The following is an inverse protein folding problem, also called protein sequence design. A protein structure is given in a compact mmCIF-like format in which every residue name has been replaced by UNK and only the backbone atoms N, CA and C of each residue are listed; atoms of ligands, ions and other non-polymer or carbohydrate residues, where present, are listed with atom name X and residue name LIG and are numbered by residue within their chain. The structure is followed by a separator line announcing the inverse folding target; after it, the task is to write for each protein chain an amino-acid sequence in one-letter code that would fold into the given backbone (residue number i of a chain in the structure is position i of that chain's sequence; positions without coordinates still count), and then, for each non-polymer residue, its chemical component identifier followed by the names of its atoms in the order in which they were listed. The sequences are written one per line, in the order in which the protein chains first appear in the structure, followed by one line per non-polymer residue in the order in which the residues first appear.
data_IF_401260517890
#
_entry.id   IF_401260517890
#
_cell.length_a   1.000
_cell.length_b   1.000
_cell.length_c   1.000
_cell.angle_alpha   90.00
_cell.angle_beta   90.00
_cell.angle_gamma   90.00
#
_symmetry.space_group_name_H-M   'P 1'
#
loop_
_entity.id
_entity.type
_entity.pdbx_description
1 polymer ?
#
# COMPACT_ATOMS: atom_id res chain seq x y z
N UNK A 1 6.40 34.50 -26.22
CA UNK A 1 6.02 34.07 -25.23
C UNK A 1 4.80 33.33 -25.70
N UNK A 2 4.69 32.11 -25.02
CA UNK A 2 3.92 31.11 -25.12
C UNK A 2 2.99 31.00 -24.40
N UNK A 3 2.16 31.29 -24.14
CA UNK A 3 1.07 31.09 -23.19
C UNK A 3 1.01 29.45 -22.48
N UNK A 4 1.85 28.84 -21.51
CA UNK A 4 1.56 27.43 -21.08
C UNK A 4 0.60 27.51 -19.79
N UNK A 5 -0.80 28.36 -20.22
CA UNK A 5 -1.91 27.56 -19.06
C UNK A 5 -2.53 27.20 -19.98
N UNK A 6 -2.49 25.75 -19.93
CA UNK A 6 -3.42 24.58 -20.29
C UNK A 6 -3.82 23.95 -19.16
N UNK A 7 -4.74 24.64 -18.08
CA UNK A 7 -5.73 24.16 -17.57
C UNK A 7 -6.18 22.46 -17.93
N UNK A 8 -5.67 21.36 -17.75
CA UNK A 8 -6.03 20.08 -17.82
C UNK A 8 -7.01 19.98 -16.64
N UNK A 9 -8.65 20.25 -17.30
CA UNK A 9 -9.65 20.32 -16.55
C UNK A 9 -9.90 19.05 -16.69
N UNK A 10 -9.51 17.68 -15.85
CA UNK A 10 -9.70 16.74 -15.44
C UNK A 10 -11.25 16.64 -14.79
N UNK A 11 -12.29 16.19 -15.45
CA UNK A 11 -13.40 16.10 -15.21
C UNK A 11 -13.02 14.73 -13.79
N UNK A 12 -12.81 14.90 -12.74
CA UNK A 12 -12.47 14.16 -12.06
C UNK A 12 -13.65 13.27 -11.53
N UNK A 13 -13.81 11.78 -11.47
CA UNK A 13 -14.91 10.95 -10.95
C UNK A 13 -14.42 10.36 -9.22
N UNK A 14 -14.95 10.60 -8.45
CA UNK A 14 -14.68 9.80 -7.42
C UNK A 14 -14.65 8.73 -7.16
N UNK A 15 -14.23 7.54 -7.06
CA UNK A 15 -14.77 6.38 -6.86
C UNK A 15 -15.28 5.72 -5.83
N UNK A 16 -16.02 4.89 -6.04
CA UNK A 16 -17.14 4.83 -5.27
C UNK A 16 -17.11 4.44 -3.55
N UNK A 17 -15.74 3.88 -3.38
CA UNK A 17 -15.02 3.68 -2.39
C UNK A 17 -14.85 5.30 -1.21
N UNK A 18 -14.59 6.16 -2.05
CA UNK A 18 -14.36 7.63 -1.52
C UNK A 18 -15.82 8.39 -1.93
N UNK A 19 -17.05 8.22 -2.21
CA UNK A 19 -18.46 8.58 -1.79
C UNK A 19 -18.56 8.06 -0.78
N UNK A 20 -18.81 6.32 -0.23
CA UNK A 20 -19.41 6.11 0.91
C UNK A 20 -18.25 5.77 2.02
N UNK A 21 -17.02 6.78 1.98
CA UNK A 21 -16.39 7.03 3.03
C UNK A 21 -15.86 5.55 3.68
N UNK A 22 -15.32 4.34 2.68
CA UNK A 22 -14.73 3.50 2.30
C UNK A 22 -13.06 3.94 2.48
N UNK A 23 -12.17 3.77 3.44
CA UNK A 23 -10.69 4.02 3.45
C UNK A 23 -10.75 3.12 2.22
N UNK A 24 -9.25 3.64 1.19
CA UNK A 24 -8.32 2.51 0.80
C UNK A 24 -6.97 2.94 0.84
N UNK A 25 -6.52 2.23 1.34
CA UNK A 25 -4.79 2.08 1.77
C UNK A 25 -4.19 1.52 0.42
N UNK A 26 -2.98 2.41 -0.25
CA UNK A 26 -2.24 1.94 -1.24
C UNK A 26 -0.76 1.48 -0.37
N UNK A 27 -0.15 0.20 -0.82
CA UNK A 27 0.56 -0.40 -0.39
C UNK A 27 1.74 -0.65 -1.50
N UNK A 28 2.46 0.61 -1.27
CA UNK A 28 3.76 0.85 -2.81
C UNK A 28 5.29 0.34 -1.94
N UNK A 29 5.99 0.49 -3.02
CA UNK A 29 7.80 -0.01 -2.23
C UNK A 29 8.27 -0.86 -3.61
N UNK A 30 9.66 -0.98 -3.49
CA UNK A 30 10.44 -1.73 -3.96
C UNK A 30 9.97 -3.33 -4.76
N UNK A 31 10.61 -3.78 -5.71
CA UNK A 31 10.18 -5.05 -6.27
C UNK A 31 10.72 -6.09 -5.06
N UNK A 32 10.28 -7.16 -4.19
CA UNK A 32 10.61 -8.19 -3.29
C UNK A 32 11.26 -7.33 -1.98
N UNK A 33 10.41 -5.77 -1.62
CA UNK A 33 10.44 -5.80 -0.43
C UNK A 33 9.61 -6.07 0.61
N UNK A 34 8.80 -6.79 0.17
CA UNK A 34 7.50 -7.86 1.08
C UNK A 34 5.62 -7.15 0.78
N UNK A 35 5.65 -6.08 0.25
CA UNK A 35 4.10 -5.77 0.07
C UNK A 35 3.20 -6.53 0.07
N UNK A 36 3.30 -7.97 -0.57
CA UNK A 36 2.33 -8.57 -0.91
C UNK A 36 2.00 -9.80 0.07
N UNK A 37 3.59 -9.72 0.99
CA UNK A 37 3.16 -10.55 2.41
C UNK A 37 2.85 -9.40 3.38
N UNK A 38 2.71 -8.26 2.96
CA UNK A 38 1.73 -7.27 3.97
C UNK A 38 0.70 -7.29 4.05
N UNK A 39 0.13 -7.36 2.38
CA UNK A 39 -1.29 -7.62 2.21
C UNK A 39 -1.92 -8.31 2.59
N UNK A 40 -1.06 -9.75 2.90
CA UNK A 40 -1.56 -10.80 3.19
C UNK A 40 -1.71 -11.11 4.86
N UNK A 41 -0.53 -10.60 5.44
CA UNK A 41 -0.53 -10.14 6.65
C UNK A 41 -1.55 -9.43 7.62
N UNK A 42 -2.14 -8.45 7.14
CA UNK A 42 -2.81 -7.63 7.58
C UNK A 42 -4.24 -8.50 6.77
N UNK A 43 -4.61 -8.72 6.09
CA UNK A 43 -5.58 -9.33 5.31
C UNK A 43 -6.04 -10.25 6.61
N UNK A 44 -5.06 -11.16 7.36
CA UNK A 44 -5.05 -12.53 7.92
C UNK A 44 -5.79 -11.43 9.50
N UNK A 45 -5.08 -10.78 9.71
CA UNK A 45 -5.03 -10.12 11.36
C UNK A 45 -6.46 -9.48 11.34
N UNK A 46 -7.30 -8.55 10.03
CA UNK A 46 -8.10 -8.15 9.68
C UNK A 46 -10.02 -8.63 9.69
N UNK A 47 -9.83 -9.29 9.03
CA UNK A 47 -10.51 -10.05 7.88
C UNK A 47 -11.90 -10.68 8.82
N UNK A 48 -11.08 -11.14 10.30
CA UNK A 48 -12.49 -11.61 11.44
C UNK A 48 -12.97 -10.62 11.92
N UNK A 49 -12.86 -9.66 11.74
CA UNK A 49 -13.07 -8.42 12.44
C UNK A 49 -13.73 -7.48 11.78
N UNK A 50 -13.43 -6.92 10.43
CA UNK A 50 -13.19 -6.47 9.40
C UNK A 50 -13.99 -7.00 8.43
N UNK A 51 -14.53 -6.61 7.24
CA UNK A 51 -14.82 -6.67 6.16
C UNK A 51 -13.61 -5.74 5.15
N UNK A 52 -13.60 -7.02 4.26
CA UNK A 52 -11.86 -6.44 3.75
C UNK A 52 -12.22 -6.96 2.04
N UNK A 53 -11.21 -6.31 1.30
CA UNK A 53 -11.01 -6.24 -0.10
C UNK A 53 -9.10 -6.08 -0.31
N UNK A 54 -8.77 -6.78 -1.19
CA UNK A 54 -7.50 -6.29 -2.38
C UNK A 54 -8.01 -6.48 -3.32
N UNK A 55 -6.79 -5.28 -3.59
CA UNK A 55 -6.74 -5.43 -5.34
C UNK A 55 -5.02 -5.27 -5.41
N UNK A 56 -5.10 -6.02 -6.19
CA UNK A 56 -3.40 -6.14 -6.93
C UNK A 56 -3.03 -5.21 -7.74
N UNK A 57 -2.13 -5.01 -8.40
CA UNK A 57 -1.76 -4.27 -9.49
C UNK A 57 -0.37 -4.91 -10.20
N UNK A 58 -0.06 -5.26 -11.09
CA UNK A 58 0.86 -5.53 -11.64
C UNK A 58 1.04 -5.42 -13.02
N UNK A 59 2.58 -5.55 -13.83
CA UNK A 59 2.12 -4.86 -15.08
C UNK A 59 2.01 -6.25 -16.08
N UNK A 60 2.48 -7.64 -15.45
CA UNK A 60 2.31 -8.34 -16.93
C UNK A 60 1.11 -9.59 -16.28
N UNK A 61 1.22 -9.84 -14.79
CA UNK A 61 0.55 -10.80 -14.25
C UNK A 61 -0.34 -10.87 -13.40
N UNK A 62 -1.22 -11.83 -12.71
CA UNK A 62 -1.95 -11.39 -11.65
C UNK A 62 -1.32 -12.65 -10.39
N UNK A 63 -0.24 -12.87 -10.54
CA UNK A 63 0.48 -13.81 -9.52
C UNK A 63 0.24 -13.11 -8.16
N UNK A 64 0.40 -11.84 -7.48
CA UNK A 64 -0.13 -11.20 -6.22
C UNK A 64 -1.36 -11.88 -5.79
N UNK A 65 -2.51 -11.45 -6.80
CA UNK A 65 -3.77 -11.98 -6.46
C UNK A 65 -3.58 -13.68 -5.75
N UNK A 66 -3.13 -14.49 -6.89
CA UNK A 66 -3.06 -15.93 -6.96
C UNK A 66 -2.40 -16.01 -5.74
N UNK A 67 -1.32 -15.36 -5.31
CA UNK A 67 -0.46 -15.64 -4.16
C UNK A 67 -1.66 -15.12 -3.05
N UNK A 68 -2.44 -14.49 -2.78
CA UNK A 68 -2.90 -13.81 -1.49
C UNK A 68 -4.27 -14.83 -1.69
N UNK A 69 -4.68 -15.30 -2.78
CA UNK A 69 -5.82 -16.67 -2.78
C UNK A 69 -5.39 -18.30 -2.29
N UNK A 70 -3.90 -18.29 -2.54
CA UNK A 70 -3.65 -19.62 -2.44
C UNK A 70 -3.27 -19.37 -1.04
N UNK A 71 -2.76 -18.64 -0.80
CA UNK A 71 -1.97 -18.30 1.16
C UNK A 71 -3.79 -18.08 2.17
N UNK A 72 -4.72 -18.05 1.55
CA UNK A 72 -6.58 -17.51 2.10
C UNK A 72 -6.27 -16.72 2.68
N UNK A 73 -5.71 -15.41 2.00
CA UNK A 73 -5.49 -14.17 2.92
C UNK A 73 -6.88 -13.11 3.11
N UNK A 74 -8.11 -13.69 2.25
CA UNK A 74 -9.32 -13.23 1.83
C UNK A 74 -9.98 -14.39 0.86
N UNK A 75 -11.46 -14.50 1.02
CA UNK A 75 -12.38 -15.20 -0.11
C UNK A 75 -11.94 -14.74 -1.39
N UNK A 76 -11.96 -15.25 -2.21
CA UNK A 76 -11.22 -15.45 -3.43
C UNK A 76 -11.76 -14.18 -4.49
N UNK A 77 -13.28 -14.26 -4.44
CA UNK A 77 -14.32 -12.96 -4.69
C UNK A 77 -13.87 -11.57 -4.62
N UNK A 78 -13.30 -11.62 -3.50
CA UNK A 78 -12.75 -10.22 -2.34
C UNK A 78 -11.63 -10.00 -3.28
N UNK A 79 -10.47 -10.90 -3.83
CA UNK A 79 -9.36 -10.66 -4.33
C UNK A 79 -9.25 -10.30 -5.60
N UNK A 80 -8.58 -9.36 -6.47
CA UNK A 80 -8.67 -8.82 -7.63
C UNK A 80 -7.63 -8.35 -8.24
N UNK A 81 -6.78 -9.07 -9.27
CA UNK A 81 -5.34 -8.93 -9.92
C UNK A 81 -5.82 -7.79 -11.30
N UNK A 82 -5.32 -6.50 -11.42
CA UNK A 82 -4.99 -5.50 -12.29
C UNK A 82 -3.99 -5.74 -13.03
N UNK A 83 -4.16 -6.23 -14.14
CA UNK A 83 -2.92 -6.15 -15.63
C UNK A 83 -2.78 -4.39 -15.94
N UNK A 84 -2.13 -4.00 -15.82
CA UNK A 84 -1.80 -2.91 -16.69
C UNK A 84 -1.11 -2.57 -18.16
N UNK A 85 -0.66 -3.61 -18.10
CA UNK A 85 0.66 -3.61 -19.39
C UNK A 85 1.37 -2.17 -19.67
N UNK A 86 1.86 -1.60 -18.83
CA UNK A 86 2.47 -0.42 -18.75
C UNK A 86 3.11 0.30 -17.74
N UNK A 87 4.33 1.21 -17.30
CA UNK A 87 4.94 1.29 -16.53
C UNK A 87 3.88 1.42 -14.82
N UNK A 88 4.16 0.61 -14.01
CA UNK A 88 4.10 0.91 -12.75
C UNK A 88 3.25 2.60 -12.17
N UNK A 89 4.46 3.12 -12.43
CA UNK A 89 3.69 4.52 -12.14
C UNK A 89 2.66 5.08 -12.86
N UNK A 90 2.41 4.33 -13.86
CA UNK A 90 0.89 5.53 -14.79
C UNK A 90 0.00 4.61 -14.00
N UNK A 91 -0.16 2.99 -13.65
CA UNK A 91 -0.92 2.61 -13.19
C UNK A 91 -1.99 3.30 -11.98
N UNK A 92 -0.73 3.67 -11.36
CA UNK A 92 -1.18 4.60 -9.73
C UNK A 92 -1.15 5.92 -9.43
N UNK A 93 -0.82 6.69 -10.63
CA UNK A 93 -0.51 8.21 -10.75
C UNK A 93 -0.98 8.72 -11.97
N UNK A 94 -1.03 8.10 -13.00
CA UNK A 94 -1.11 8.83 -14.74
C UNK A 94 -2.30 8.55 -15.13
N UNK A 95 -2.32 7.56 -14.74
CA UNK A 95 -4.18 6.33 -15.21
C UNK A 95 -4.25 5.33 -14.06
N UNK A 96 -5.31 5.99 -13.62
CA UNK A 96 -5.72 4.99 -12.18
C UNK A 96 -7.04 4.72 -12.65
N UNK A 97 -7.46 4.38 -13.99
CA UNK A 97 -8.88 4.47 -14.41
C UNK A 97 -8.89 2.82 -13.66
N UNK A 98 -8.36 2.44 -14.97
CA UNK A 98 -8.35 0.20 -14.07
C UNK A 98 -8.38 -0.09 -12.76
N UNK A 99 -7.63 0.40 -12.12
CA UNK A 99 -7.73 0.55 -10.42
C UNK A 99 -9.34 0.70 -9.56
N UNK A 100 -9.37 2.06 -10.14
CA UNK A 100 -10.66 2.68 -9.96
C UNK A 100 -11.59 2.09 -10.54
N UNK A 101 -11.98 1.28 -11.68
CA UNK A 101 -12.82 0.34 -12.18
C UNK A 101 -12.76 -0.86 -11.34
N UNK A 102 -11.69 -1.79 -11.17
CA UNK A 102 -11.46 -2.82 -10.37
C UNK A 102 -12.20 -2.61 -8.89
N UNK A 103 -11.74 -1.39 -7.86
CA UNK A 103 -12.30 -1.10 -6.55
C UNK A 103 -14.08 -1.19 -6.91
N UNK A 104 -14.51 -0.55 -7.69
CA UNK A 104 -16.19 0.03 -7.80
C UNK A 104 -16.71 -1.24 -8.56
N UNK A 105 -15.90 -2.19 -9.12
CA UNK A 105 -16.57 -3.59 -9.44
C UNK A 105 -16.86 -4.18 -8.41
N UNK A 106 -15.95 -4.76 -7.36
CA UNK A 106 -15.53 -5.32 -5.90
C UNK A 106 -16.60 -4.66 -5.28
N UNK A 107 -16.87 -3.12 -5.20
CA UNK A 107 -17.94 -2.82 -3.48
C UNK A 107 -18.98 -3.22 -4.28
N UNK A 108 -19.64 -2.78 -6.06
CA UNK A 108 -20.75 -3.60 -6.33
C UNK A 108 -21.04 -4.82 -6.17
N UNK A 109 -20.23 -5.84 -5.78
CA UNK A 109 -20.58 -7.26 -5.45
C UNK A 109 -20.40 -7.49 -3.98
N UNK A 110 -19.67 -7.27 -3.39
CA UNK A 110 -19.71 -6.46 -1.82
C UNK A 110 -20.02 -5.56 -1.11
N UNK A 111 -21.56 -4.84 -1.13
CA UNK A 111 -21.36 -3.79 -0.40
C UNK A 111 -21.22 -3.85 1.04
N UNK A 112 -20.73 -4.62 1.85
CA UNK A 112 -20.37 -4.69 3.06
C UNK A 112 -19.01 -4.35 3.43
N UNK A 113 -18.16 -4.06 2.26
CA UNK A 113 -16.67 -3.92 2.83
C UNK A 113 -16.50 -2.47 3.77
N UNK A 114 -15.49 -2.70 4.42
CA UNK A 114 -14.85 -1.55 5.35
C UNK A 114 -13.86 -1.31 5.00
N UNK A 115 -12.85 -1.74 4.28
CA UNK A 115 -11.50 -1.16 4.03
C UNK A 115 -11.30 -2.15 2.74
N UNK A 116 -10.29 -1.01 1.85
CA UNK A 116 -9.60 -1.72 0.96
C UNK A 116 -8.27 -1.33 0.84
N UNK A 117 -7.29 -2.75 0.88
CA UNK A 117 -6.25 -2.88 0.42
C UNK A 117 -5.81 -2.53 -1.34
N UNK A 118 -5.34 -1.81 -2.16
CA UNK A 118 -4.79 -1.57 -3.02
C UNK A 118 -2.88 -2.15 -3.40
N UNK A 119 -2.49 -3.04 -3.66
CA UNK A 119 -1.02 -3.38 -4.13
C UNK A 119 -0.79 -2.69 -5.09
N UNK A 120 0.45 -2.05 -5.25
CA UNK A 120 1.18 -1.32 -6.71
C UNK A 120 1.80 -2.73 -7.03
N UNK A 121 2.26 -2.29 -8.51
CA UNK A 121 3.40 -3.15 -8.85
C UNK A 121 4.78 -2.50 -8.56
N UNK A 122 6.03 -3.61 -8.49
CA UNK A 122 7.26 -3.16 -7.68
C UNK A 122 7.37 -2.00 -8.40
N UNK A 123 8.36 -1.10 -7.72
CA UNK A 123 9.03 -0.23 -8.24
C UNK A 123 10.01 0.88 -7.33
N UNK A 124 10.92 1.93 -7.66
CA UNK A 124 11.44 2.11 -6.59
C UNK A 124 11.25 3.38 -5.97
N UNK A 125 12.67 3.87 -5.32
CA UNK A 125 11.52 5.02 -4.20
C UNK A 125 11.18 5.95 -4.77
N UNK A 126 10.44 6.70 -5.86
CA UNK A 126 9.76 7.37 -6.42
C UNK A 126 8.08 7.22 -6.34
N UNK A 127 8.04 5.61 -6.07
CA UNK A 127 6.73 5.54 -6.42
C UNK A 127 5.75 6.35 -5.84
N UNK A 128 4.52 6.83 -5.88
CA UNK A 128 3.73 7.52 -5.51
C UNK A 128 2.15 7.17 -6.02
N UNK A 129 1.44 7.35 -5.13
CA UNK A 129 0.03 7.31 -5.47
C UNK A 129 -0.84 8.59 -5.93
N UNK A 130 -1.85 8.58 -7.10
CA UNK A 130 -2.55 9.49 -6.81
C UNK A 130 -3.00 9.72 -5.93
N UNK A 131 -3.66 11.01 -5.42
CA UNK A 131 -4.87 10.82 -4.02
C UNK A 131 -5.96 10.84 -4.75
N UNK A 132 -6.31 10.80 -6.12
CA UNK A 132 -7.34 10.29 -6.92
C UNK A 132 -7.22 8.84 -6.59
N UNK A 133 -6.70 7.36 -5.99
CA UNK A 133 -6.99 6.60 -6.30
C UNK A 133 -6.99 5.76 -4.86
N UNK A 134 -6.19 6.48 -3.96
CA UNK A 134 -5.78 6.29 -2.72
C UNK A 134 -5.91 7.24 -1.59
N UNK A 135 -6.60 6.84 -0.27
CA UNK A 135 -6.73 7.86 1.43
C UNK A 135 -5.37 7.75 2.03
N UNK A 136 -4.62 6.71 2.01
CA UNK A 136 -3.57 6.94 2.55
C UNK A 136 -2.31 5.85 2.06
N UNK A 137 -1.41 6.29 2.03
CA UNK A 137 -0.33 5.20 1.48
C UNK A 137 0.61 4.26 2.81
N UNK A 138 0.95 3.27 3.17
CA UNK A 138 1.60 2.44 3.20
C UNK A 138 3.16 2.24 2.23
N UNK A 139 4.74 2.41 2.59
CA UNK A 139 5.68 2.38 1.57
C UNK A 139 5.97 1.49 2.44
N UNK A 140 6.44 0.56 1.50
CA UNK A 140 7.49 -0.90 2.13
C UNK A 140 8.95 -0.88 1.46
N UNK A 141 10.34 -0.54 2.46
CA UNK A 141 11.38 -0.97 2.08
C UNK A 141 11.55 -2.28 2.75
N UNK A 142 12.95 -2.64 2.68
CA UNK A 142 13.51 -4.19 3.68
C UNK A 142 14.96 -3.52 3.55
N UNK A 143 15.36 -4.16 4.80
CA UNK A 143 17.08 -4.16 5.29
C UNK A 143 18.02 -4.69 4.11
N UNK A 144 17.47 -5.74 3.06
CA UNK A 144 18.27 -6.84 2.50
C UNK A 144 18.70 -5.21 0.87
N UNK A 145 17.98 -4.42 1.10
CA UNK A 145 18.21 -2.88 0.11
C UNK A 145 19.04 -2.53 0.62
N UNK A 146 19.76 -2.55 1.62
CA UNK A 146 20.60 -1.84 2.65
C UNK A 146 20.63 -0.66 3.49
N UNK A 147 21.50 -0.39 4.39
CA UNK A 147 21.27 0.55 5.74
C UNK A 147 20.98 2.06 5.37
N UNK A 148 21.77 2.65 3.79
CA UNK A 148 21.38 3.66 3.36
C UNK A 148 20.13 4.18 2.69
N UNK A 149 18.93 2.87 2.33
CA UNK A 149 17.63 3.32 1.54
C UNK A 149 17.32 3.82 2.37
N UNK A 150 16.91 4.64 3.71
CA UNK A 150 16.21 5.77 4.02
C UNK A 150 16.69 6.91 4.06
N UNK A 151 18.12 7.09 3.74
CA UNK A 151 18.93 8.29 3.67
C UNK A 151 18.72 9.08 2.24
N UNK A 152 18.23 8.23 0.86
CA UNK A 152 18.26 8.32 -0.37
C UNK A 152 16.75 9.03 -0.34
N UNK A 153 16.01 9.32 0.42
CA UNK A 153 15.22 10.44 0.61
C UNK A 153 13.80 10.41 -0.44
N UNK A 154 13.75 9.48 -1.17
CA UNK A 154 12.48 9.31 -2.04
C UNK A 154 11.19 9.80 -1.23
N UNK A 155 10.16 10.01 -2.01
CA UNK A 155 8.57 10.19 -2.13
C UNK A 155 8.01 9.33 -0.98
N UNK A 156 8.28 7.96 -1.44
CA UNK A 156 7.61 6.72 -0.63
C UNK A 156 8.23 7.19 0.57
N UNK A 157 9.73 7.54 0.94
CA UNK A 157 10.13 7.99 2.02
C UNK A 157 9.75 8.94 3.19
N UNK A 158 9.71 9.99 2.15
CA UNK A 158 9.20 11.25 2.82
C UNK A 158 7.98 11.59 3.04
N UNK A 159 7.45 11.33 1.69
CA UNK A 159 5.75 11.39 2.27
C UNK A 159 4.65 10.21 2.28
N UNK A 160 5.02 9.07 2.52
CA UNK A 160 3.79 8.31 2.84
C UNK A 160 3.34 8.02 4.30
N UNK A 161 1.88 7.52 4.70
CA UNK A 161 1.23 8.25 5.84
C UNK A 161 1.69 7.42 7.20
N UNK A 162 2.56 5.84 6.18
CA UNK A 162 3.49 5.16 6.77
C UNK A 162 4.33 4.66 6.30
N UNK A 163 5.88 4.11 7.06
CA UNK A 163 6.38 3.05 6.57
C UNK A 163 6.68 1.65 7.05
N UNK A 164 7.33 1.14 6.29
CA UNK A 164 7.44 -0.49 6.84
C UNK A 164 9.04 -0.73 6.53
N UNK A 165 10.14 -0.74 7.25
CA UNK A 165 11.14 -1.20 6.80
C UNK A 165 10.85 -3.02 7.41
N UNK A 166 10.92 -3.69 6.61
CA UNK A 166 10.76 -5.01 6.55
C UNK A 166 12.12 -5.77 6.40
N UNK A 167 12.16 -7.51 7.03
CA UNK A 167 13.22 -8.06 6.70
C UNK A 167 13.97 -8.12 7.99
N UNK A 168 13.48 -7.03 8.81
CA UNK A 168 15.08 -6.81 10.15
C UNK A 168 15.85 -8.01 10.40
N UNK A 169 15.28 -9.22 10.53
CA UNK A 169 16.22 -10.82 10.45
C UNK A 169 16.76 -10.45 9.68
N UNK A 170 17.39 -9.89 8.51
CA UNK A 170 18.44 -10.06 7.52
C UNK A 170 19.47 -9.39 7.54
N UNK A 171 19.13 -8.45 8.64
CA UNK A 171 20.29 -7.14 9.04
C UNK A 171 21.49 -7.96 9.25
N UNK A 172 21.94 -9.07 9.68
CA UNK A 172 23.40 -9.61 10.40
C UNK A 172 23.82 -10.27 9.10
N UNK A 173 22.86 -10.66 8.15
CA UNK A 173 23.25 -11.02 6.68
C UNK A 173 23.31 -10.10 5.60
N UNK A 174 23.25 -9.54 5.43
CA UNK A 174 23.30 -8.10 4.81
C UNK A 174 24.42 -6.85 5.13
N UNK A 175 24.37 -6.74 6.26
CA UNK A 175 25.60 -6.09 7.12
C UNK A 175 24.87 -4.47 6.72
N UNK A 176 23.37 -4.98 7.18
CA UNK A 176 22.80 -3.79 7.57
C UNK A 176 22.70 -3.23 8.99
N UNK A 177 22.72 -1.81 9.32
CA UNK A 177 22.73 -1.10 11.10
C UNK A 177 21.27 -0.65 10.79
N UNK A 178 20.53 -1.69 11.75
CA UNK A 178 18.94 -1.36 12.14
C UNK A 178 18.88 0.48 12.58
N UNK A 179 20.22 0.77 13.37
CA UNK A 179 20.16 2.25 14.04
C UNK A 179 20.47 3.16 13.43
N UNK A 180 21.57 2.60 12.13
CA UNK A 180 21.53 3.49 11.05
C UNK A 180 20.34 4.11 10.77
N UNK A 181 19.61 2.82 10.09
CA UNK A 181 18.44 3.13 9.72
C UNK A 181 17.24 4.03 10.20
N UNK A 182 17.16 3.55 11.69
CA UNK A 182 16.08 4.41 12.65
C UNK A 182 16.66 5.79 12.56
N UNK A 183 18.05 6.26 12.34
CA UNK A 183 18.33 7.47 12.89
C UNK A 183 17.99 8.27 11.40
N UNK A 184 18.14 7.45 10.24
CA UNK A 184 18.00 8.39 8.88
C UNK A 184 16.80 8.52 8.56
N UNK A 185 15.67 7.35 8.84
CA UNK A 185 14.28 7.63 8.87
C UNK A 185 13.85 8.74 9.87
N UNK A 186 13.78 8.68 10.47
CA UNK A 186 13.48 10.33 11.54
C UNK A 186 14.21 11.28 10.81
N UNK A 187 15.43 11.29 10.79
CA UNK A 187 16.10 12.91 9.80
C UNK A 187 15.04 12.93 8.52
N UNK A 188 14.65 11.70 7.78
CA UNK A 188 14.01 11.88 6.54
C UNK A 188 12.89 12.36 6.67
N UNK A 189 11.99 11.56 7.78
CA UNK A 189 10.64 12.25 7.53
C UNK A 189 9.91 12.17 8.61
N UNK A 190 10.59 13.56 9.35
CA UNK A 190 10.21 13.93 10.89
C UNK A 190 9.12 13.02 11.98
N UNK A 191 8.37 13.31 12.08
CA UNK A 191 7.13 12.95 12.67
C UNK A 191 6.35 11.82 12.07
N UNK A 192 6.60 11.39 11.14
CA UNK A 192 5.72 10.81 10.55
C UNK A 192 5.76 9.19 10.46
N UNK A 193 5.10 8.37 11.04
CA UNK A 193 5.40 6.83 11.80
C UNK A 193 5.79 6.28 11.09
N UNK A 194 6.51 5.18 11.47
CA UNK A 194 7.30 3.73 10.88
C UNK A 194 7.51 2.66 11.58
N UNK A 195 7.95 1.74 11.04
CA UNK A 195 7.94 0.86 12.15
C UNK A 195 9.19 -0.40 10.88
N UNK A 196 9.85 -0.91 12.06
CA UNK A 196 11.02 -2.25 11.79
C UNK A 196 9.90 -3.85 11.71
N UNK A 197 10.05 -4.10 10.56
CA UNK A 197 9.06 -5.36 10.90
C UNK A 197 9.82 -6.65 10.43
N UNK A 198 9.53 -7.62 11.14
CA UNK A 198 9.63 -9.13 10.66
C UNK A 198 8.18 -9.87 9.91
N UNK A 199 7.65 -9.67 8.84
CA UNK A 199 6.70 -10.01 8.58
C UNK A 199 5.74 -12.02 8.66
N UNK A 200 7.55 -11.64 8.54
CA UNK A 200 7.42 -13.65 8.74
C UNK A 200 6.75 -14.17 10.34
N UNK A 201 7.51 -13.37 10.77
CA UNK A 201 7.63 -14.15 12.06
C UNK A 201 6.41 -13.17 12.57
N UNK A 202 5.81 -12.23 12.18
CA UNK A 202 5.20 -11.23 13.13
C UNK A 202 5.63 -9.95 14.00
N UNK A 203 6.52 -10.22 14.14
CA UNK A 203 7.39 -8.99 14.72
C UNK A 203 7.21 -7.61 14.20
N UNK A 204 6.62 -6.72 14.74
CA UNK A 204 6.26 -5.47 14.50
C UNK A 204 5.18 -4.97 13.72
N UNK A 205 4.64 -6.28 13.36
CA UNK A 205 3.45 -6.10 12.28
C UNK A 205 2.07 -5.59 13.27
N UNK A 206 1.99 -5.75 14.59
CA UNK A 206 0.96 -4.71 15.53
C UNK A 206 0.77 -3.28 15.53
N UNK A 207 2.23 -2.42 15.38
CA UNK A 207 1.81 -1.27 14.92
C UNK A 207 1.55 -0.79 13.87
N UNK A 208 1.75 -1.53 12.73
CA UNK A 208 1.14 -1.39 11.30
C UNK A 208 -0.30 -1.69 11.35
N UNK A 209 -0.83 -2.71 11.91
CA UNK A 209 -2.22 -2.95 12.25
C UNK A 209 -2.71 -2.51 12.70
N UNK A 210 -2.52 -1.62 13.96
CA UNK A 210 -2.93 -0.48 14.83
C UNK A 210 -2.87 0.70 14.33
N UNK A 211 -2.13 0.98 13.45
CA UNK A 211 -1.82 2.07 12.54
C UNK A 211 -2.95 2.11 11.37
N UNK A 212 -3.55 1.02 10.78
CA UNK A 212 -4.65 0.65 9.30
C UNK A 212 -6.34 0.97 10.21
N UNK A 213 -6.09 0.19 11.62
CA UNK A 213 -7.88 0.46 12.41
C UNK A 213 -8.03 1.66 12.93
N UNK A 214 -6.64 2.82 12.91
CA UNK A 214 -7.45 4.02 13.32
C UNK A 214 -8.01 4.61 11.94
N UNK A 215 -8.28 4.30 10.97
CA UNK A 215 -8.06 4.67 9.53
C UNK A 215 -9.31 3.78 9.07
N UNK A 216 -9.85 3.21 9.87
CA UNK A 216 -11.44 2.71 9.67
C UNK A 216 -12.37 3.56 9.89
N UNK A 217 -13.63 3.69 9.35
CA UNK A 217 -14.70 4.03 9.42
C UNK A 217 -14.83 3.99 11.25
N UNK A 218 -15.30 4.48 11.87
CA UNK A 218 -15.57 4.62 13.23
C UNK A 218 -16.92 3.70 13.24
N UNK A 219 -17.52 2.69 13.74
CA UNK A 219 -18.20 1.71 13.88
C UNK A 219 -19.73 2.56 14.77
N UNK A 220 -20.72 3.22 14.14
CA UNK A 220 -21.62 3.92 14.71
C UNK A 220 -21.73 3.08 16.11
N UNK A 221 -22.02 2.78 17.33
CA UNK A 221 -22.13 2.08 18.34
C UNK A 221 -23.27 1.66 18.26
N UNK A 222 -23.32 0.45 18.32
CA UNK A 222 -24.81 0.11 18.90
C UNK A 222 -24.84 -0.22 20.77
N UNK A 223 -25.06 1.09 20.68
CA UNK A 223 -25.82 1.81 22.38
C UNK A 223 -26.55 0.36 22.73
#
# INVERSE_FOLDING_TARGET
MHDLNREHNHNWTPTQARKKGIPVIGIGGPVGSGKTALVEALCQRLRERYSLAAVTNDIFTKIDAEILTKRAALPVDRIVGVETGGCPHTAIREDASHNQEAIDDLLRRHPDVELIFLESGGDNLAATFSPELVDHVIYVIDVSGGDKIPRKGGPGITRSDFLVINKMDLAPHVRADLSVMDQDTRRMRGDLPFAFTNILSGEGLDSVVAWVEQRLPQRAGHS
#
